data_IF_131664129536
#
_entry.id   IF_131664129536
#
_cell.length_a   1.000
_cell.length_b   1.000
_cell.length_c   1.000
_cell.angle_alpha   90.00
_cell.angle_beta   90.00
_cell.angle_gamma   90.00
#
_symmetry.space_group_name_H-M   'P 1'
#
loop_
_entity.id
_entity.type
_entity.pdbx_description
1 polymer ?
#
# COMPACT_ATOMS: atom_id res chain seq x y z
N UNK A 1 -11.43 7.93 5.07
CA UNK A 1 -10.27 7.38 5.65
C UNK A 1 -10.53 5.82 6.05
N UNK A 2 -10.05 4.62 5.71
CA UNK A 2 -10.04 3.23 6.08
C UNK A 2 -8.63 3.11 6.87
N UNK A 3 -7.76 4.30 6.86
CA UNK A 3 -6.54 3.48 7.84
C UNK A 3 -6.92 3.90 9.16
N UNK A 4 -6.05 3.32 10.06
CA UNK A 4 -5.61 4.19 11.17
C UNK A 4 -3.94 4.05 11.54
N UNK A 5 -3.25 4.86 12.24
CA UNK A 5 -1.96 4.80 12.83
C UNK A 5 -2.15 4.49 14.21
N UNK A 6 -1.38 3.71 15.08
CA UNK A 6 -1.45 3.85 15.94
C UNK A 6 -0.34 4.07 16.85
N UNK A 7 0.05 4.84 17.59
CA UNK A 7 1.52 5.41 18.21
C UNK A 7 2.06 4.89 19.94
N UNK A 8 2.44 5.39 20.59
CA UNK A 8 3.22 4.88 21.40
C UNK A 8 3.02 3.78 21.93
N UNK A 9 3.02 2.44 20.86
CA UNK A 9 3.38 0.97 21.34
C UNK A 9 4.42 0.66 21.72
N UNK A 10 4.02 -0.34 23.31
CA UNK A 10 4.98 -0.72 23.51
C UNK A 10 6.18 -1.39 22.36
N UNK A 11 7.35 -1.43 23.02
CA UNK A 11 8.45 -1.81 21.54
C UNK A 11 8.36 -3.37 21.80
N UNK A 12 7.77 -4.44 22.19
CA UNK A 12 7.44 -5.72 22.52
C UNK A 12 5.87 -5.94 21.84
N UNK A 13 5.56 -5.31 20.88
CA UNK A 13 4.45 -5.50 20.03
C UNK A 13 4.55 -6.18 19.00
N UNK A 14 4.09 -6.98 18.58
CA UNK A 14 4.39 -7.49 17.50
C UNK A 14 3.14 -7.76 16.53
N UNK A 15 2.92 -8.37 15.13
CA UNK A 15 1.70 -8.03 14.60
C UNK A 15 0.78 -9.41 15.79
N UNK A 16 0.92 -10.75 15.91
CA UNK A 16 -0.09 -10.95 17.07
C UNK A 16 -0.30 -10.73 17.84
N UNK A 17 0.07 -9.86 18.26
CA UNK A 17 -0.58 -8.92 19.91
C UNK A 17 -2.23 -8.09 19.42
N UNK A 18 -1.24 -7.60 18.13
CA UNK A 18 -2.16 -6.26 17.53
C UNK A 18 -3.75 -7.06 16.87
N UNK A 19 -3.23 -8.09 16.14
CA UNK A 19 -4.36 -8.85 15.62
C UNK A 19 -5.61 -8.94 16.72
N UNK A 20 -5.01 -10.02 17.88
CA UNK A 20 -5.79 -10.13 18.96
C UNK A 20 -6.96 -8.70 19.30
N UNK A 21 -5.80 -7.77 19.48
CA UNK A 21 -6.70 -6.03 19.89
C UNK A 21 -7.15 -5.98 19.00
N UNK A 22 -7.44 -6.42 17.56
CA UNK A 22 -8.15 -5.55 16.58
C UNK A 22 -8.94 -6.60 15.63
N UNK A 23 -9.35 -7.86 16.37
CA UNK A 23 -10.14 -8.93 16.01
C UNK A 23 -11.61 -8.43 15.72
N UNK A 24 -11.94 -7.23 17.30
CA UNK A 24 -13.39 -6.77 16.68
C UNK A 24 -13.90 -6.11 15.61
N UNK A 25 -12.47 -5.39 15.11
CA UNK A 25 -12.27 -4.20 13.75
C UNK A 25 -11.94 -5.23 12.07
N UNK A 26 -12.42 -6.39 12.47
CA UNK A 26 -12.04 -7.02 11.22
C UNK A 26 -13.24 -6.76 9.67
N UNK A 27 -12.94 -6.80 8.56
CA UNK A 27 -11.69 -7.04 8.02
C UNK A 27 -10.30 -6.52 8.05
N UNK A 28 -9.26 -6.34 8.27
CA UNK A 28 -8.10 -5.95 7.93
C UNK A 28 -7.06 -6.02 7.01
N UNK A 29 -7.08 -5.63 5.85
CA UNK A 29 -6.11 -5.17 4.52
C UNK A 29 -4.41 -5.47 4.67
N UNK A 30 -4.22 -4.50 5.66
CA UNK A 30 -2.71 -4.47 5.90
C UNK A 30 -2.76 -3.83 7.22
N UNK A 31 -1.31 -4.51 7.66
CA UNK A 31 -0.91 -4.01 8.99
C UNK A 31 0.56 -4.15 9.16
N UNK A 32 1.04 -2.76 9.24
CA UNK A 32 2.78 -2.78 9.58
C UNK A 32 3.13 -2.03 10.70
N UNK A 33 4.31 -2.52 11.45
CA UNK A 33 4.36 -2.41 12.37
C UNK A 33 5.97 -1.61 12.53
N UNK A 34 6.13 -0.07 12.47
CA UNK A 34 7.60 0.48 12.75
C UNK A 34 7.80 1.02 13.62
N UNK A 35 9.66 1.69 13.88
CA UNK A 35 9.79 2.55 15.20
C UNK A 35 9.26 4.01 15.06
N UNK A 36 8.47 4.04 16.03
CA UNK A 36 7.71 5.49 15.83
C UNK A 36 9.07 6.76 15.79
N UNK A 37 8.78 7.77 14.80
CA UNK A 37 9.31 8.44 14.07
C UNK A 37 9.85 9.30 15.21
N UNK A 38 8.60 9.42 16.23
CA UNK A 38 9.13 10.93 17.37
C UNK A 38 9.88 10.32 18.45
N UNK A 39 9.91 8.94 18.81
CA UNK A 39 10.37 7.92 19.82
C UNK A 39 11.13 7.08 19.79
N UNK A 40 12.14 6.30 19.36
CA UNK A 40 12.77 5.32 19.05
C UNK A 40 12.26 4.11 20.17
N UNK A 41 12.28 4.45 21.54
CA UNK A 41 11.67 3.38 22.28
C UNK A 41 10.14 3.11 22.26
N UNK A 42 9.64 3.46 21.19
CA UNK A 42 7.88 3.44 21.10
C UNK A 42 8.12 2.61 19.36
N UNK A 43 7.49 1.56 19.34
CA UNK A 43 6.71 1.28 17.83
C UNK A 43 5.48 2.32 17.39
N UNK A 44 5.42 1.97 16.14
CA UNK A 44 3.76 2.77 15.67
C UNK A 44 3.35 1.47 14.59
N UNK A 45 2.28 1.53 14.07
CA UNK A 45 1.61 0.42 13.86
C UNK A 45 0.23 1.34 12.76
N UNK A 46 0.53 1.16 11.55
CA UNK A 46 -0.78 1.74 10.60
C UNK A 46 -1.19 0.57 10.14
N UNK A 47 -2.62 0.28 10.52
CA UNK A 47 -3.53 -0.58 9.98
C UNK A 47 -4.46 0.01 8.73
N UNK A 48 -4.89 -0.78 7.91
CA UNK A 48 -5.50 -0.26 6.60
C UNK A 48 -7.24 -1.42 6.78
N UNK A 49 -8.16 -1.04 7.00
CA UNK A 49 -9.36 -1.86 6.80
C UNK A 49 -9.86 -1.93 5.59
N UNK A 50 -10.79 -2.82 5.46
CA UNK A 50 -11.50 -2.96 4.10
C UNK A 50 -12.49 -1.61 4.02
N UNK A 51 -12.77 -1.13 5.51
CA UNK A 51 -14.26 -0.76 5.43
C UNK A 51 -13.95 0.67 6.07
N UNK A 52 -14.18 1.75 6.11
CA UNK A 52 -13.82 3.01 6.69
C UNK A 52 -14.83 3.30 7.99
N UNK A 53 -16.23 2.79 7.88
CA UNK A 53 -16.86 2.24 9.50
C UNK A 53 -16.01 2.00 10.30
N UNK A 54 -15.24 1.14 9.68
CA UNK A 54 -14.44 0.05 10.91
C UNK A 54 -13.03 0.47 11.84
N UNK A 55 -12.27 1.45 10.64
CA UNK A 55 -11.48 2.87 11.47
C UNK A 55 -11.61 3.29 12.22
N UNK A 56 -12.87 3.96 11.84
CA UNK A 56 -13.77 5.03 12.62
C UNK A 56 -14.14 4.17 14.17
N UNK A 57 -14.43 3.26 14.41
CA UNK A 57 -14.80 2.37 15.27
C UNK A 57 -13.44 1.99 16.01
N UNK A 58 -12.70 1.70 15.66
CA UNK A 58 -11.36 1.87 15.93
C UNK A 58 -10.81 2.84 16.61
N UNK A 59 -10.91 3.93 15.96
CA UNK A 59 -10.51 5.00 16.35
C UNK A 59 -11.32 5.77 17.87
N UNK A 60 -12.70 5.29 17.85
CA UNK A 60 -13.18 5.89 18.89
C UNK A 60 -13.35 5.32 19.92
N UNK A 61 -13.47 3.83 19.94
CA UNK A 61 -13.44 2.79 21.39
C UNK A 61 -12.10 2.16 21.41
N UNK A 62 -10.53 2.51 21.06
CA UNK A 62 -9.23 1.95 20.86
C UNK A 62 -8.46 3.08 21.31
N UNK A 63 -8.77 4.98 21.00
CA UNK A 63 -7.85 5.70 21.40
C UNK A 63 -7.83 5.82 22.77
N UNK A 64 -6.75 6.36 23.46
CA UNK A 64 -6.21 6.54 24.37
C UNK A 64 -6.51 5.85 25.80
N UNK A 65 -6.74 4.05 24.97
CA UNK A 65 -6.85 2.67 25.93
C UNK A 65 -5.32 2.20 26.28
N UNK A 66 -5.32 1.42 27.02
CA UNK A 66 -3.75 0.77 27.13
C UNK A 66 -3.76 -0.20 26.26
N UNK A 67 -2.68 -0.52 25.53
CA UNK A 67 -2.10 -2.30 25.06
C UNK A 67 -0.43 -2.26 25.88
N UNK A 68 -0.42 -3.40 26.40
CA UNK A 68 0.44 -3.87 26.93
C UNK A 68 0.60 -2.80 28.06
N UNK A 69 0.08 -1.92 29.28
CA UNK A 69 0.46 -1.18 30.11
C UNK A 69 1.12 0.22 29.80
N UNK A 70 0.93 0.23 27.81
CA UNK A 70 1.11 1.69 27.19
C UNK A 70 -0.01 1.95 26.95
N UNK A 71 -0.41 3.68 27.59
CA UNK A 71 -1.40 4.41 26.76
C UNK A 71 -1.02 4.31 24.92
N UNK A 72 -2.19 3.81 24.53
CA UNK A 72 -1.87 4.37 22.87
C UNK A 72 -2.86 5.31 22.41
N UNK A 73 -2.28 6.06 21.28
CA UNK A 73 -2.81 7.15 20.45
C UNK A 73 -3.30 6.47 19.23
N UNK A 74 -4.73 7.07 19.10
CA UNK A 74 -4.73 6.22 17.47
C UNK A 74 -4.95 7.65 16.65
N UNK A 75 -4.89 7.83 15.05
CA UNK A 75 -5.33 9.12 14.34
C UNK A 75 -5.95 8.04 13.06
N UNK A 76 -6.81 9.39 12.38
CA UNK A 76 -7.15 8.57 11.09
C UNK A 76 -6.09 9.14 10.08
N UNK A 77 -5.17 8.25 9.70
CA UNK A 77 -4.37 8.51 8.53
C UNK A 77 -5.20 8.42 7.12
N UNK A 78 -4.90 8.94 6.00
CA UNK A 78 -4.52 8.37 4.47
C UNK A 78 -4.45 7.25 4.57
N UNK A 79 -4.92 6.44 3.67
CA UNK A 79 -3.89 4.90 3.39
C UNK A 79 -2.34 5.56 2.44
N UNK A 80 -1.15 5.73 3.12
CA UNK A 80 -0.55 6.00 2.26
C UNK A 80 0.18 4.99 1.73
N UNK A 81 -0.53 4.86 0.14
CA UNK A 81 -0.26 4.11 -1.02
C UNK A 81 1.42 3.70 -0.88
N UNK A 82 2.11 3.81 0.17
CA UNK A 82 4.10 3.77 0.67
C UNK A 82 4.89 2.55 0.43
N UNK A 83 4.73 2.09 1.59
CA UNK A 83 5.58 0.95 1.87
C UNK A 83 5.28 -0.03 1.12
N UNK A 84 4.22 -0.86 0.85
CA UNK A 84 3.73 -2.21 -0.03
C UNK A 84 3.57 -1.66 -1.37
N UNK A 85 3.77 -0.33 -1.55
CA UNK A 85 3.54 -0.11 -3.19
C UNK A 85 4.77 0.09 -3.59
N UNK A 86 6.21 0.26 -2.99
CA UNK A 86 7.61 1.01 -3.31
C UNK A 86 7.95 -0.70 -3.81
N UNK A 87 7.53 -1.67 -3.42
CA UNK A 87 8.54 -2.85 -3.71
C UNK A 87 7.39 -3.23 -4.98
N UNK A 88 6.46 -2.99 -4.98
CA UNK A 88 5.74 -3.42 -6.59
C UNK A 88 5.80 -2.55 -7.64
N UNK A 89 5.79 -1.17 -7.30
CA UNK A 89 6.50 -0.07 -7.96
C UNK A 89 7.65 -0.51 -8.70
N UNK A 90 8.78 -1.04 -7.92
CA UNK A 90 10.37 -1.69 -8.64
C UNK A 90 9.92 -2.30 -9.22
N UNK A 91 9.33 -3.72 -8.71
CA UNK A 91 8.66 -4.41 -9.42
C UNK A 91 8.27 -4.15 -11.23
N UNK A 92 6.97 -3.88 -11.29
CA UNK A 92 6.60 -3.73 -12.23
C UNK A 92 7.60 -2.47 -13.07
N UNK A 93 8.27 -1.59 -12.55
CA UNK A 93 9.06 -0.87 -13.56
C UNK A 93 10.44 -1.70 -14.23
N UNK A 94 10.86 -2.31 -13.01
CA UNK A 94 12.14 -3.45 -13.70
C UNK A 94 11.42 -4.04 -14.68
N UNK A 95 10.40 -4.59 -14.93
CA UNK A 95 9.75 -5.53 -15.92
C UNK A 95 9.05 -4.75 -17.45
N UNK A 96 8.10 -3.34 -16.78
CA UNK A 96 7.81 -2.68 -17.71
C UNK A 96 8.91 -1.79 -18.96
N UNK A 97 9.59 -1.40 -17.85
CA UNK A 97 10.80 -0.60 -18.37
C UNK A 97 11.19 -0.26 -19.60
N UNK A 98 11.87 -1.90 -19.87
CA UNK A 98 13.03 -2.60 -20.89
C UNK A 98 11.49 -2.87 -21.86
N UNK A 99 10.89 -3.28 -21.66
CA UNK A 99 9.78 -3.46 -22.99
C UNK A 99 9.02 -1.99 -23.49
N UNK A 100 9.07 -1.28 -22.98
CA UNK A 100 8.46 0.08 -22.92
C UNK A 100 9.44 1.05 -24.17
N UNK A 101 10.75 0.73 -23.44
CA UNK A 101 12.47 1.21 -24.31
C UNK A 101 12.68 1.30 -25.41
N UNK A 102 12.09 -0.61 -25.97
CA UNK A 102 12.21 -1.24 -27.03
C UNK A 102 11.26 -0.57 -28.04
N UNK A 103 10.20 -0.46 -27.28
CA UNK A 103 9.32 0.41 -28.48
C UNK A 103 8.83 2.02 -28.89
N UNK A 104 9.33 2.66 -27.63
CA UNK A 104 8.58 4.19 -27.73
C UNK A 104 10.07 4.71 -26.62
N UNK A 105 11.55 4.48 -27.28
CA UNK A 105 12.59 5.19 -26.49
C UNK A 105 12.67 6.45 -25.77
N UNK A 106 11.30 7.13 -26.33
CA UNK A 106 11.85 8.52 -25.55
C UNK A 106 10.96 8.70 -24.75
N UNK A 107 9.26 8.02 -24.74
CA UNK A 107 8.84 8.10 -23.58
C UNK A 107 8.33 7.22 -22.20
N UNK A 108 9.50 6.30 -23.13
CA UNK A 108 9.17 5.24 -22.16
C UNK A 108 9.29 4.95 -20.45
N UNK A 109 9.94 6.34 -19.77
CA UNK A 109 10.06 7.04 -18.58
C UNK A 109 8.52 7.19 -18.11
N UNK A 110 8.15 7.87 -19.27
CA UNK A 110 6.54 8.13 -18.84
C UNK A 110 5.31 7.30 -19.10
N UNK A 111 5.66 6.45 -19.98
CA UNK A 111 4.98 4.95 -20.22
C UNK A 111 5.16 4.39 -19.42
N UNK A 112 6.07 3.89 -18.51
CA UNK A 112 6.37 3.01 -17.17
C UNK A 112 5.90 3.06 -15.84
N UNK A 113 5.70 5.22 -15.76
CA UNK A 113 4.81 5.71 -14.55
C UNK A 113 3.55 5.55 -14.80
N UNK A 114 3.13 5.38 -16.24
CA UNK A 114 1.71 5.60 -16.04
C UNK A 114 1.23 4.36 -16.13
N UNK A 115 1.91 2.83 -16.76
CA UNK A 115 1.93 1.61 -16.61
C UNK A 115 1.75 1.01 -15.29
N UNK A 116 2.45 1.59 -14.34
CA UNK A 116 2.87 1.35 -12.68
C UNK A 116 1.65 1.93 -12.08
N UNK A 117 0.85 3.13 -12.41
CA UNK A 117 -0.10 3.14 -11.82
C UNK A 117 -1.49 2.30 -12.12
N UNK A 118 -1.53 2.36 -13.58
CA UNK A 118 -2.60 1.68 -14.27
C UNK A 118 -2.33 -0.14 -13.14
N UNK A 119 -1.10 -0.78 -13.16
CA UNK A 119 -1.40 -2.00 -12.96
C UNK A 119 -1.80 -1.67 -11.35
N UNK A 120 -0.77 -1.19 -10.47
CA UNK A 120 -1.65 -1.42 -9.26
C UNK A 120 -2.79 -1.00 -9.22
N UNK A 121 -3.45 0.14 -9.51
CA UNK A 121 -4.70 0.29 -9.68
C UNK A 121 -6.00 -0.51 -9.92
N UNK A 122 -5.40 -1.30 -10.52
CA UNK A 122 -6.13 -2.69 -11.64
C UNK A 122 -5.93 -3.68 -10.60
N UNK A 123 -4.93 -4.74 -10.40
CA UNK A 123 -4.76 -5.47 -9.49
C UNK A 123 -5.16 -5.88 -8.12
N UNK A 124 -5.83 -4.53 -7.41
CA UNK A 124 -6.23 -3.79 -5.90
C UNK A 124 -5.29 -5.02 -5.13
N UNK A 125 -4.42 -4.87 -4.68
CA UNK A 125 -2.94 -5.20 -4.41
C UNK A 125 -3.34 -7.19 -4.16
N UNK A 126 -4.10 -7.88 -4.90
CA UNK A 126 -3.94 -9.32 -5.24
C UNK A 126 -2.32 -9.31 -5.84
N UNK A 127 -1.68 -10.26 -5.81
CA UNK A 127 -0.35 -10.47 -5.39
C UNK A 127 -0.23 -11.72 -7.22
N UNK A 128 -1.66 -12.52 -7.02
CA UNK A 128 -1.05 -13.21 -7.91
C UNK A 128 -1.85 -13.22 -9.44
N UNK A 129 -3.04 -11.74 -9.08
CA UNK A 129 -2.93 -11.37 -10.84
C UNK A 129 -1.87 -10.53 -10.57
N UNK A 130 -1.05 -9.78 -10.28
CA UNK A 130 -0.11 -8.71 -10.68
C UNK A 130 1.09 -10.16 -10.86
N UNK A 131 1.45 -11.29 -10.80
CA UNK A 131 2.43 -11.86 -10.92
C UNK A 131 2.04 -12.46 -12.37
N UNK A 132 0.79 -12.88 -12.45
CA UNK A 132 0.46 -13.30 -14.02
C UNK A 132 0.36 -12.12 -15.09
N UNK A 133 0.10 -10.91 -14.39
CA UNK A 133 0.31 -10.10 -15.45
C UNK A 133 1.52 -9.67 -15.77
N UNK A 134 2.59 -9.61 -14.72
CA UNK A 134 4.21 -9.43 -14.74
C UNK A 134 4.66 -10.29 -15.82
N UNK A 135 3.99 -11.94 -15.72
CA UNK A 135 5.04 -12.95 -16.79
C UNK A 135 4.09 -12.88 -17.95
N UNK A 136 3.29 -12.45 -18.22
CA UNK A 136 2.64 -11.86 -19.68
C UNK A 136 3.07 -11.01 -20.42
N UNK A 137 4.31 -11.29 -21.42
CA UNK A 137 5.05 -10.06 -22.04
C UNK A 137 4.01 -9.22 -23.19
N UNK A 138 2.98 -9.99 -23.88
CA UNK A 138 2.29 -10.01 -24.57
C UNK A 138 1.00 -8.78 -24.43
N UNK A 139 0.53 -9.32 -23.18
CA UNK A 139 -0.33 -8.18 -22.38
C UNK A 139 0.27 -6.91 -22.01
N UNK A 140 1.16 -7.05 -21.50
CA UNK A 140 2.36 -5.61 -21.17
C UNK A 140 2.54 -4.81 -22.15
N UNK A 141 2.78 -5.49 -23.48
CA UNK A 141 3.65 -4.58 -24.34
C UNK A 141 1.77 -4.62 -25.16
N UNK A 142 0.65 -4.74 -25.50
CA UNK A 142 -0.15 -4.39 -25.65
C UNK A 142 -0.84 -3.38 -25.10
N UNK A 143 -0.58 -3.22 -23.52
CA UNK A 143 -1.11 -2.30 -22.50
C UNK A 143 -0.07 -1.18 -22.60
N UNK A 144 1.03 -1.17 -22.80
CA UNK A 144 1.81 -0.09 -23.35
C UNK A 144 1.58 0.61 -24.99
N UNK A 145 1.04 0.09 -25.91
CA UNK A 145 0.60 0.38 -27.18
C UNK A 145 -0.53 1.24 -26.36
N UNK A 146 -1.18 0.99 -25.41
CA UNK A 146 -2.50 2.02 -25.30
C UNK A 146 -2.41 2.46 -24.23
N UNK A 147 -1.29 2.47 -23.81
CA UNK A 147 -1.10 3.76 -22.91
C UNK A 147 0.02 4.69 -23.72
N UNK A 148 0.85 4.15 -24.98
CA UNK A 148 1.24 5.63 -25.46
C UNK A 148 0.03 6.35 -26.88
N UNK A 149 -1.00 5.39 -26.92
CA UNK A 149 -1.88 6.35 -27.67
C UNK A 149 -2.20 7.25 -26.89
N UNK A 150 -3.03 6.78 -25.51
CA UNK A 150 -3.33 8.06 -24.61
C UNK A 150 -2.86 8.97 -24.42
N UNK A 151 -1.58 8.83 -24.19
CA UNK A 151 -0.30 9.99 -24.03
C UNK A 151 -0.42 10.80 -25.10
N UNK A 152 -0.15 10.45 -26.43
CA UNK A 152 -0.07 11.52 -27.43
C UNK A 152 -1.39 12.16 -27.71
N UNK A 153 -2.69 11.38 -27.69
CA UNK A 153 -4.32 12.17 -27.47
C UNK A 153 -4.19 13.36 -26.35
N UNK A 154 -3.55 13.16 -25.41
CA UNK A 154 -3.98 14.25 -23.91
C UNK A 154 -2.22 15.19 -24.47
N UNK A 155 -1.41 15.07 -25.15
CA UNK A 155 -0.13 16.02 -25.41
C UNK A 155 -0.60 16.94 -26.02
#
# INVERSE_FOLDING_TARGET
>A
MNSILIRNLNPKVNNQILEGCLSPYKPIVKLEIFNDAQNSEFKSARIQFENETMAKRALDEMNSTEIMKKKITIELVKSENGDGDVEKKERIGEVVFPIAKERYFNEAAKLTGMMIDAILKNTQNDEDLLNDLLNDELILDELIDTAYEKLILES
#
